data_IF_332859009052
#
_entry.id   IF_332859009052
#
_cell.length_a   1.000
_cell.length_b   1.000
_cell.length_c   1.000
_cell.angle_alpha   90.00
_cell.angle_beta   90.00
_cell.angle_gamma   90.00
#
_symmetry.space_group_name_H-M   'P 1'
#
loop_
_entity.id
_entity.type
_entity.pdbx_description
1 polymer ?
#
# COMPACT_ATOMS: atom_id res chain seq x y z
N UNK A 1 11.82 -15.08 32.00
CA UNK A 1 12.15 -15.42 30.76
C UNK A 1 11.30 -14.76 29.70
N UNK A 2 10.81 -13.49 29.23
CA UNK A 2 10.18 -13.38 28.10
C UNK A 2 10.30 -13.65 26.82
N UNK A 3 10.13 -14.64 26.10
CA UNK A 3 10.21 -14.92 24.79
C UNK A 3 9.31 -14.65 23.58
N UNK A 4 9.73 -12.92 23.56
CA UNK A 4 8.77 -12.40 22.26
C UNK A 4 9.12 -11.12 21.59
N UNK A 5 10.65 -10.73 21.74
CA UNK A 5 10.92 -9.85 20.85
C UNK A 5 11.06 -10.27 19.80
N UNK A 6 10.54 -9.83 18.81
CA UNK A 6 10.58 -10.19 17.21
C UNK A 6 12.34 -10.44 16.91
N UNK A 7 12.65 -11.67 16.72
CA UNK A 7 14.14 -11.07 15.84
C UNK A 7 14.30 -9.73 15.03
N UNK A 8 15.58 -9.63 15.52
CA UNK A 8 16.11 -8.00 14.39
C UNK A 8 16.06 -8.42 12.60
N UNK A 9 15.02 -7.71 12.63
CA UNK A 9 14.96 -8.34 10.35
C UNK A 9 15.95 -8.13 10.18
N UNK A 10 17.11 -9.16 9.99
CA UNK A 10 18.55 -9.17 9.77
C UNK A 10 18.40 -9.30 7.99
N UNK A 11 19.64 -8.16 7.89
CA UNK A 11 19.43 -7.44 6.45
C UNK A 11 19.60 -8.73 5.58
N UNK A 12 18.86 -8.66 4.32
CA UNK A 12 19.01 -9.78 3.50
C UNK A 12 20.14 -9.27 2.85
N UNK A 13 20.88 -10.39 2.41
CA UNK A 13 22.10 -10.13 1.60
C UNK A 13 21.94 -10.06 0.48
N UNK A 14 20.08 -9.91 0.15
CA UNK A 14 19.57 -9.85 -1.09
C UNK A 14 19.42 -8.07 -1.23
N UNK A 15 19.29 -7.15 -2.64
CA UNK A 15 19.15 -6.00 -2.29
C UNK A 15 18.57 -5.91 -3.47
N UNK A 16 17.05 -5.71 -3.68
CA UNK A 16 16.74 -5.31 -5.07
C UNK A 16 16.60 -3.75 -5.65
N UNK A 17 17.40 -3.18 -5.61
CA UNK A 17 17.75 -1.84 -5.59
C UNK A 17 16.51 -0.69 -5.50
N UNK A 18 15.91 -0.51 -4.97
CA UNK A 18 14.46 0.35 -4.41
C UNK A 18 15.29 1.57 -3.70
N UNK A 19 16.24 1.78 -3.63
CA UNK A 19 17.10 3.23 -3.15
C UNK A 19 16.37 4.40 -3.54
N UNK A 20 15.57 4.91 -3.10
CA UNK A 20 15.36 6.47 -3.48
C UNK A 20 13.84 6.24 -4.47
N UNK A 21 13.65 5.38 -4.51
CA UNK A 21 12.32 4.65 -5.64
C UNK A 21 10.99 5.19 -4.73
N UNK A 22 9.76 5.33 -5.15
CA UNK A 22 8.92 6.12 -4.38
C UNK A 22 7.65 4.55 -4.10
N UNK A 23 7.31 4.15 -3.14
CA UNK A 23 6.65 2.81 -3.41
C UNK A 23 5.31 2.64 -2.57
N UNK A 24 4.24 2.74 -2.97
CA UNK A 24 2.89 2.67 -2.52
C UNK A 24 2.76 1.10 -2.16
N UNK A 25 1.96 0.88 -1.03
CA UNK A 25 1.52 -0.06 -0.49
C UNK A 25 0.20 0.32 -0.28
N UNK A 26 -0.56 -0.74 -0.44
CA UNK A 26 -2.16 -0.53 -0.32
C UNK A 26 -2.11 -1.52 0.56
N UNK A 27 -3.22 -1.64 2.21
CA UNK A 27 -3.42 -2.58 2.78
C UNK A 27 -2.22 -2.32 3.85
N UNK A 28 -1.25 -1.17 3.58
CA UNK A 28 0.29 -1.21 4.21
C UNK A 28 0.58 -0.62 5.81
N UNK A 29 -1.00 -0.97 6.70
CA UNK A 29 -0.47 -0.25 8.07
C UNK A 29 -0.21 -1.76 8.96
N UNK A 30 -0.94 -3.04 8.26
CA UNK A 30 -1.05 -4.44 8.90
C UNK A 30 -0.17 -5.30 8.02
N UNK A 31 0.15 -6.56 8.98
CA UNK A 31 0.36 -7.86 7.98
C UNK A 31 1.17 -7.68 6.76
N UNK A 32 0.93 -8.49 5.74
CA UNK A 32 1.71 -8.69 4.27
C UNK A 32 2.11 -7.83 3.69
N UNK A 33 1.07 -6.37 3.75
CA UNK A 33 1.32 -4.85 3.57
C UNK A 33 2.54 -4.25 4.21
N UNK A 34 2.35 -4.31 6.03
CA UNK A 34 3.42 -3.66 6.81
C UNK A 34 4.53 -4.17 6.45
N UNK A 35 4.82 -5.38 6.40
CA UNK A 35 6.54 -6.38 5.86
C UNK A 35 6.80 -5.60 4.91
N UNK A 36 5.93 -5.34 3.82
CA UNK A 36 6.40 -4.70 2.46
C UNK A 36 6.62 -3.62 2.58
N UNK A 37 6.07 -2.31 3.48
CA UNK A 37 6.18 -1.26 3.80
C UNK A 37 7.54 -1.34 3.89
N UNK A 38 8.09 -2.37 5.68
CA UNK A 38 9.03 -1.84 6.50
C UNK A 38 10.46 -2.69 5.57
N UNK A 39 10.21 -3.85 4.56
CA UNK A 39 11.21 -4.13 3.53
C UNK A 39 11.68 -2.94 2.32
N UNK A 40 10.89 -2.11 1.92
CA UNK A 40 10.86 -0.97 0.90
C UNK A 40 11.62 -0.11 2.17
N UNK A 41 11.20 0.17 3.13
CA UNK A 41 12.18 1.46 4.00
C UNK A 41 13.93 0.78 4.02
N UNK A 42 13.63 0.02 4.48
CA UNK A 42 15.28 -0.93 4.74
C UNK A 42 15.80 -0.98 3.95
N UNK A 43 15.40 -0.87 2.14
CA UNK A 43 16.29 -1.05 1.05
C UNK A 43 16.76 0.76 0.68
N UNK A 44 15.90 1.52 1.60
CA UNK A 44 16.21 3.16 1.22
C UNK A 44 15.44 3.74 0.16
N UNK A 45 13.97 2.76 0.33
CA UNK A 45 13.16 3.38 -0.53
C UNK A 45 12.23 4.44 0.06
N UNK A 46 11.15 5.07 -0.36
CA UNK A 46 10.05 6.10 -0.07
C UNK A 46 8.78 5.49 0.06
N UNK A 47 8.29 4.42 1.27
CA UNK A 47 7.15 4.48 1.51
C UNK A 47 5.95 4.84 1.09
N UNK A 48 5.07 4.54 0.74
CA UNK A 48 3.14 5.51 0.84
C UNK A 48 2.82 4.48 1.41
N UNK A 49 2.02 4.65 2.45
CA UNK A 49 1.95 3.83 3.54
C UNK A 49 0.13 4.00 2.88
N UNK A 50 -0.73 2.96 2.01
CA UNK A 50 -2.03 3.38 2.23
C UNK A 50 -3.37 2.24 2.94
N UNK A 51 -3.70 2.79 3.80
CA UNK A 51 -4.83 2.09 4.35
C UNK A 51 -5.94 3.00 5.50
N UNK A 52 -7.18 2.49 5.64
CA UNK A 52 -8.21 3.16 6.33
C UNK A 52 -8.07 2.93 7.68
N UNK A 53 -7.11 1.97 8.11
CA UNK A 53 -6.75 2.19 10.03
C UNK A 53 -5.60 2.73 9.88
N UNK A 54 -6.20 4.47 10.18
CA UNK A 54 -5.75 5.39 10.97
C UNK A 54 -4.52 5.12 11.89
N UNK A 55 -4.79 5.22 12.90
CA UNK A 55 -4.15 4.49 14.24
C UNK A 55 -2.63 3.87 13.96
N UNK A 56 -3.03 2.76 12.82
CA UNK A 56 -1.64 1.77 12.70
C UNK A 56 -0.27 2.51 11.67
N UNK A 57 -1.91 3.11 10.47
CA UNK A 57 -0.85 3.67 9.20
C UNK A 57 -0.25 4.99 10.06
N UNK A 58 -0.72 6.14 10.44
CA UNK A 58 0.19 6.79 11.28
C UNK A 58 0.92 6.18 12.35
N UNK A 59 1.51 5.81 13.17
CA UNK A 59 2.15 4.99 14.11
C UNK A 59 3.33 4.42 13.18
N UNK A 60 2.88 3.81 12.14
CA UNK A 60 4.36 3.03 11.42
C UNK A 60 5.01 4.26 10.35
N UNK A 61 4.28 5.01 9.83
CA UNK A 61 4.66 6.35 9.29
C UNK A 61 5.65 7.13 10.02
N UNK A 62 5.30 7.25 11.36
CA UNK A 62 6.21 8.17 12.18
C UNK A 62 7.15 7.28 12.56
N UNK A 63 7.43 5.81 12.91
CA UNK A 63 8.10 4.93 13.18
C UNK A 63 9.57 5.14 11.90
N UNK A 64 9.07 4.84 10.25
CA UNK A 64 9.96 5.04 9.59
C UNK A 64 9.97 6.34 8.63
N UNK A 65 9.42 7.52 9.44
CA UNK A 65 9.38 8.29 8.45
C UNK A 65 9.08 8.41 7.23
N UNK A 66 8.20 7.69 6.80
CA UNK A 66 7.03 7.09 5.48
C UNK A 66 5.99 8.21 4.96
N UNK A 67 5.36 8.51 3.95
CA UNK A 67 4.16 8.95 4.27
C UNK A 67 3.25 7.72 4.52
N UNK A 68 1.71 8.48 5.27
CA UNK A 68 0.88 7.65 5.32
C UNK A 68 -0.41 8.37 4.24
N UNK A 69 -1.40 7.83 3.75
CA UNK A 69 -2.23 8.37 3.31
C UNK A 69 -3.36 7.40 3.49
N UNK A 70 -4.62 7.82 4.13
CA UNK A 70 -6.10 7.48 4.51
C UNK A 70 -6.29 7.17 2.70
N UNK A 71 -7.20 5.97 2.38
CA UNK A 71 -7.66 5.53 1.17
C UNK A 71 -8.79 4.22 1.45
N UNK A 72 -10.01 4.53 0.87
CA UNK A 72 -10.40 3.31 0.65
C UNK A 72 -10.64 2.60 -0.69
N UNK A 73 -9.71 2.01 -1.19
CA UNK A 73 -8.96 1.38 -2.58
C UNK A 73 -10.42 1.48 -3.31
N UNK A 74 -11.92 0.86 -3.04
CA UNK A 74 -12.85 1.14 -3.52
C UNK A 74 -13.57 2.29 -3.96
N UNK A 75 -12.96 2.97 -3.57
CA UNK A 75 -13.46 4.57 -3.62
C UNK A 75 -12.61 4.99 -4.42
N UNK A 76 -13.09 5.66 -5.72
CA UNK A 76 -12.07 6.25 -6.95
C UNK A 76 -11.51 7.37 -6.81
N UNK A 77 -12.15 8.96 -5.83
CA UNK A 77 -12.23 9.83 -5.51
C UNK A 77 -10.98 9.67 -4.99
N UNK A 78 -10.77 9.14 -3.90
CA UNK A 78 -9.53 8.96 -2.78
C UNK A 78 -8.02 8.00 -3.31
N UNK A 79 -8.83 7.47 -4.50
CA UNK A 79 -7.50 6.70 -5.10
C UNK A 79 -7.12 7.93 -6.04
N UNK A 80 -8.24 8.59 -6.51
CA UNK A 80 -7.27 9.64 -7.53
C UNK A 80 -6.53 10.91 -6.48
N UNK A 81 -7.04 11.23 -5.24
CA UNK A 81 -6.55 12.24 -4.23
C UNK A 81 -4.98 11.31 -3.48
N UNK A 82 -4.73 10.15 -3.42
CA UNK A 82 -3.36 9.38 -3.15
C UNK A 82 -3.01 9.27 -4.31
N UNK A 83 -3.13 9.39 -5.52
CA UNK A 83 -1.37 9.67 -6.47
C UNK A 83 -1.46 11.05 -6.44
N UNK A 84 -2.51 11.93 -6.50
CA UNK A 84 -1.76 13.44 -6.73
C UNK A 84 -1.46 13.49 -5.42
N UNK A 85 -1.87 13.53 -3.80
CA UNK A 85 -0.77 13.35 -2.96
C UNK A 85 0.53 12.77 -2.91
N UNK A 86 0.52 11.58 -3.52
CA UNK A 86 1.95 11.01 -3.65
C UNK A 86 2.93 11.92 -5.11
N UNK A 87 2.23 12.22 -5.93
CA UNK A 87 2.71 13.28 -6.64
C UNK A 87 3.27 14.46 -6.43
N UNK A 88 2.65 15.08 -5.20
CA UNK A 88 2.77 16.24 -4.91
C UNK A 88 3.97 16.38 -3.81
N UNK A 89 4.15 15.16 -3.00
CA UNK A 89 5.59 15.36 -2.02
C UNK A 89 6.29 14.81 -2.65
N UNK A 90 6.30 13.30 -3.50
CA UNK A 90 7.82 13.07 -4.31
C UNK A 90 8.19 12.84 -5.35
N UNK A 91 7.04 13.99 -6.23
CA UNK A 91 6.96 14.24 -7.49
C UNK A 91 7.33 12.78 -8.67
N UNK A 92 7.10 11.54 -8.22
CA UNK A 92 7.29 10.51 -8.85
C UNK A 92 6.15 9.09 -8.49
N UNK A 93 6.05 8.29 -8.80
CA UNK A 93 5.79 7.12 -8.25
C UNK A 93 6.40 5.22 -9.02
N UNK A 94 7.32 4.79 -8.44
CA UNK A 94 8.13 3.57 -9.41
C UNK A 94 7.44 2.14 -8.82
N UNK A 95 6.99 2.13 -7.66
CA UNK A 95 6.41 0.80 -7.53
C UNK A 95 5.22 0.61 -6.78
N UNK A 96 4.23 0.26 -7.32
CA UNK A 96 2.89 -0.50 -6.31
C UNK A 96 3.04 -1.48 -5.57
N UNK A 97 2.63 -1.96 -5.03
CA UNK A 97 2.37 -3.29 -4.25
C UNK A 97 0.98 -3.15 -3.87
N UNK A 98 -0.04 -3.50 -4.92
CA UNK A 98 -1.41 -3.80 -4.85
C UNK A 98 -2.16 -5.00 -3.73
N UNK A 99 -2.01 -4.37 -2.47
CA UNK A 99 -1.93 -5.91 -1.56
C UNK A 99 -3.75 -6.00 -0.68
N UNK A 100 -3.82 -4.17 -0.61
CA UNK A 100 -5.49 -4.33 -0.12
C UNK A 100 -6.34 -5.27 -0.43
N UNK A 101 -6.82 -5.85 0.48
CA UNK A 101 -7.81 -6.59 0.65
C UNK A 101 -8.35 -6.78 2.08
N UNK A 102 -9.85 -7.63 1.81
CA UNK A 102 -10.60 -8.15 2.86
C UNK A 102 -11.31 -9.38 2.59
N UNK A 103 -11.39 -9.73 3.71
CA UNK A 103 -11.87 -11.24 3.76
C UNK A 103 -13.11 -11.47 4.83
N UNK A 104 -14.83 -11.94 4.16
CA UNK A 104 -15.81 -12.88 5.26
C UNK A 104 -15.94 -13.85 5.10
N UNK A 105 -15.46 -14.39 6.08
CA UNK A 105 -15.66 -15.95 6.77
C UNK A 105 -17.25 -16.25 6.44
N UNK A 106 -17.58 -17.11 5.92
CA UNK A 106 -18.96 -17.17 6.16
C UNK A 106 -19.20 -19.06 5.08
N UNK A 107 -20.06 -19.63 5.80
CA UNK A 107 -20.34 -20.97 5.19
C UNK A 107 -20.76 -20.38 3.62
N UNK A 108 -20.98 -21.04 2.62
CA UNK A 108 -21.04 -20.69 1.48
C UNK A 108 -23.01 -19.92 1.16
N UNK A 109 -23.73 -20.88 2.10
CA UNK A 109 -25.19 -20.78 2.32
C UNK A 109 -26.04 -19.61 2.76
N UNK A 110 -24.35 -19.41 3.39
CA UNK A 110 -24.71 -18.39 4.88
C UNK A 110 -23.94 -16.86 4.43
N UNK A 111 -23.51 -16.85 3.42
CA UNK A 111 -22.50 -15.46 2.75
C UNK A 111 -23.95 -14.72 2.35
N UNK A 112 -23.75 -13.51 2.69
CA UNK A 112 -24.84 -12.26 2.28
C UNK A 112 -24.48 -11.71 0.99
N UNK A 113 -25.26 -10.98 0.10
CA UNK A 113 -24.69 -10.07 -1.05
C UNK A 113 -24.57 -9.03 -0.66
N UNK A 114 -24.16 -8.70 0.62
CA UNK A 114 -23.62 -7.07 1.15
C UNK A 114 -22.27 -7.78 1.60
N UNK A 115 -22.00 -8.85 1.92
CA UNK A 115 -20.29 -9.25 2.18
C UNK A 115 -19.70 -9.63 0.98
N UNK A 116 -20.46 -10.19 0.02
CA UNK A 116 -20.03 -10.57 -1.26
C UNK A 116 -19.52 -8.96 -1.87
N UNK A 117 -20.90 -8.49 -2.16
CA UNK A 117 -20.15 -7.05 -2.74
C UNK A 117 -19.01 -6.47 -2.19
N UNK A 118 -18.69 -6.19 -0.73
CA UNK A 118 -18.07 -5.51 0.02
C UNK A 118 -16.40 -6.58 -0.42
N UNK A 119 -16.34 -7.48 -0.74
CA UNK A 119 -15.12 -8.49 -1.22
C UNK A 119 -14.90 -7.96 -2.48
N UNK A 120 -16.00 -8.02 -3.33
CA UNK A 120 -15.64 -7.52 -4.59
C UNK A 120 -15.44 -6.28 -4.81
N UNK A 121 -16.09 -5.62 -4.10
CA UNK A 121 -15.55 -3.54 -4.11
C UNK A 121 -14.27 -3.99 -3.21
N UNK A 122 -13.29 -4.59 -2.63
CA UNK A 122 -12.30 -3.83 -2.03
C UNK A 122 -11.07 -4.69 -3.35
N UNK A 123 -11.19 -6.16 -3.03
CA UNK A 123 -10.21 -6.75 -3.64
C UNK A 123 -10.25 -6.82 -4.95
N UNK A 124 -11.42 -6.58 -5.38
CA UNK A 124 -11.10 -6.60 -7.30
C UNK A 124 -11.68 -5.25 -7.92
N UNK A 125 -12.34 -4.54 -7.63
CA UNK A 125 -12.45 -3.24 -7.93
C UNK A 125 -11.59 -2.30 -7.38
N UNK A 126 -11.07 -2.57 -6.27
CA UNK A 126 -9.87 -1.84 -5.65
C UNK A 126 -8.28 -1.79 -6.03
N UNK A 127 -8.59 -2.93 -6.64
CA UNK A 127 -7.12 -2.98 -7.33
C UNK A 127 -7.09 -2.69 -8.58
N UNK A 128 -8.31 -2.84 -9.47
CA UNK A 128 -8.20 -2.11 -10.37
C UNK A 128 -7.79 -0.78 -10.54
N UNK A 129 -9.11 -0.06 -9.74
CA UNK A 129 -8.88 1.34 -9.25
C UNK A 129 -7.40 1.99 -9.27
N UNK A 130 -7.16 1.03 -8.03
CA UNK A 130 -5.41 1.92 -8.01
C UNK A 130 -4.15 1.43 -9.11
N UNK A 131 -4.53 0.22 -9.70
CA UNK A 131 -3.07 -0.18 -10.40
C UNK A 131 -3.80 0.91 -11.74
N UNK A 132 -4.78 1.15 -12.16
CA UNK A 132 -5.33 2.14 -13.49
C UNK A 132 -4.47 3.01 -12.56
N UNK A 133 -4.99 4.08 -11.83
CA UNK A 133 -4.65 5.17 -11.73
C UNK A 133 -2.89 5.18 -11.89
N UNK A 134 -1.97 4.54 -10.87
CA UNK A 134 -0.96 4.37 -10.89
C UNK A 134 -0.11 4.02 -12.13
N UNK A 135 -0.80 3.72 -12.89
CA UNK A 135 -0.45 2.82 -14.05
C UNK A 135 -0.27 4.37 -14.96
N UNK A 136 -1.50 5.16 -14.95
CA UNK A 136 -1.79 6.30 -15.72
C UNK A 136 -0.63 7.38 -15.33
N UNK A 137 -0.22 7.44 -14.08
CA UNK A 137 1.19 8.44 -13.77
C UNK A 137 2.65 8.15 -14.10
N UNK A 138 2.62 6.82 -13.96
CA UNK A 138 4.11 6.28 -14.52
C UNK A 138 4.13 6.33 -15.80
N UNK A 139 2.97 6.10 -16.60
CA UNK A 139 2.85 6.31 -18.58
C UNK A 139 3.50 8.10 -18.42
N UNK A 140 2.80 8.86 -17.92
CA UNK A 140 2.97 10.22 -17.93
C UNK A 140 4.45 10.71 -17.50
N UNK A 141 5.21 10.01 -16.39
CA UNK A 141 6.21 10.18 -15.58
C UNK A 141 7.25 9.72 -16.87
N UNK A 142 6.94 8.90 -18.01
CA UNK A 142 8.10 8.69 -18.86
C UNK A 142 8.02 9.33 -20.12
N UNK A 143 6.61 10.25 -20.46
CA UNK A 143 6.39 11.09 -21.62
C UNK A 143 7.41 12.66 -21.04
N UNK A 144 7.68 12.68 -20.06
CA UNK A 144 8.76 14.14 -20.06
C UNK A 144 9.73 13.89 -20.18
N UNK A 145 10.37 12.79 -20.50
CA UNK A 145 11.91 12.67 -21.05
C UNK A 145 12.17 12.40 -22.47
N UNK A 146 11.81 13.69 -23.17
CA UNK A 146 11.82 14.10 -24.82
C UNK A 146 13.32 15.15 -24.73
#
# INVERSE_FOLDING_TARGET
MNPSSPAPFLPSSVHFGHTGRVCIVTGGAQGIGEACVRRFAAEGAKPVIVDVDDARGQALAAELGALYVRCDVGDKAQVDALVAQTLAIHGRIDVLANNAGIFRAADFLDVTEADFDAVLRVNLKGSFLVGQAVARAMVAQQGGHG
#
